data_IF_705100370688
#
_entry.id   IF_705100370688
#
_cell.length_a   1.000
_cell.length_b   1.000
_cell.length_c   1.000
_cell.angle_alpha   90.00
_cell.angle_beta   90.00
_cell.angle_gamma   90.00
#
_symmetry.space_group_name_H-M   'P 1'
#
loop_
_entity.id
_entity.type
_entity.pdbx_description
1 polymer ?
#
# COMPACT_ATOMS: atom_id res chain seq x y z
N UNK A 1 29.53 -20.82 11.43
CA UNK A 1 28.53 -20.38 10.20
C UNK A 1 27.37 -20.70 10.79
N UNK A 2 26.37 -19.84 10.78
CA UNK A 2 25.98 -18.89 10.21
C UNK A 2 24.86 -17.58 11.18
N UNK A 3 24.76 -17.03 10.59
CA UNK A 3 24.27 -15.12 10.73
C UNK A 3 23.02 -15.58 11.16
N UNK A 4 22.52 -14.45 12.13
CA UNK A 4 21.96 -12.93 12.00
C UNK A 4 20.26 -13.90 12.56
N UNK A 5 19.76 -14.11 13.20
CA UNK A 5 17.99 -13.46 13.77
C UNK A 5 17.60 -11.95 14.06
N UNK A 6 17.66 -11.64 13.41
CA UNK A 6 17.45 -10.56 13.56
C UNK A 6 15.67 -10.75 13.50
N UNK A 7 15.08 -10.40 14.68
CA UNK A 7 13.92 -10.75 14.94
C UNK A 7 12.69 -10.15 13.81
N UNK A 8 12.32 -10.81 12.71
CA UNK A 8 11.56 -10.47 11.24
C UNK A 8 10.32 -9.75 11.87
N UNK A 9 9.95 -8.32 12.35
CA UNK A 9 9.16 -7.41 12.16
C UNK A 9 7.89 -8.26 11.63
N UNK A 10 7.47 -8.63 11.82
CA UNK A 10 6.30 -9.19 11.12
C UNK A 10 5.60 -7.83 10.73
N UNK A 11 5.50 -7.80 9.14
CA UNK A 11 4.62 -6.34 8.28
C UNK A 11 3.32 -6.64 8.93
N UNK A 12 2.78 -5.06 9.13
CA UNK A 12 1.18 -4.63 9.98
C UNK A 12 0.85 -4.69 8.85
N UNK A 13 -0.71 -4.62 8.57
CA UNK A 13 -1.85 -3.92 8.09
C UNK A 13 -1.69 -2.32 8.21
N UNK A 14 -1.50 -1.92 6.55
CA UNK A 14 -1.15 -0.53 6.52
C UNK A 14 -2.01 0.55 6.98
N UNK A 15 -3.37 0.21 6.98
CA UNK A 15 -4.71 0.45 7.38
C UNK A 15 -4.80 0.68 8.60
N UNK A 16 -5.15 -0.38 9.41
CA UNK A 16 -5.41 -0.64 10.86
C UNK A 16 -4.34 -0.88 11.70
N UNK A 17 -2.88 -1.26 11.30
CA UNK A 17 -1.73 -1.46 11.75
C UNK A 17 -1.91 -2.62 12.73
N UNK A 18 -2.81 -3.44 12.17
CA UNK A 18 -3.35 -5.38 12.93
C UNK A 18 -1.74 -5.97 12.12
N UNK A 19 -1.30 -6.59 12.89
CA UNK A 19 -0.16 -7.97 12.70
C UNK A 19 -0.44 -8.90 12.95
N UNK A 20 -1.93 -9.78 13.77
CA UNK A 20 -2.11 -10.60 13.34
C UNK A 20 -2.91 -11.33 12.26
N UNK A 21 -3.54 -10.53 11.95
CA UNK A 21 -3.88 -11.00 10.21
C UNK A 21 -2.67 -11.16 8.95
N UNK A 22 -3.50 -11.75 8.00
CA UNK A 22 -2.53 -12.72 6.98
C UNK A 22 -2.47 -11.14 6.02
N UNK A 23 -1.37 -10.29 5.03
CA UNK A 23 -1.42 -9.42 4.65
C UNK A 23 -2.20 -10.02 3.42
N UNK A 24 -3.13 -10.14 2.37
CA UNK A 24 -3.29 -10.26 1.43
C UNK A 24 -3.78 -10.07 0.46
N UNK A 25 -3.65 -8.59 0.50
CA UNK A 25 -4.00 -7.47 -0.25
C UNK A 25 -2.80 -6.36 -0.56
N UNK A 26 -2.33 -6.46 -1.65
CA UNK A 26 -1.13 -5.39 -1.71
C UNK A 26 -1.33 -4.60 -3.02
N UNK A 27 -0.95 -3.03 -2.77
CA UNK A 27 -0.89 -2.33 -3.64
C UNK A 27 0.54 -1.73 -3.72
N UNK A 28 0.75 -0.46 -4.93
CA UNK A 28 2.15 -0.30 -5.28
C UNK A 28 1.23 1.17 -4.72
N UNK A 29 2.23 2.16 -4.27
CA UNK A 29 1.78 3.74 -4.30
C UNK A 29 3.18 4.49 -4.31
N UNK A 30 3.05 5.04 -5.56
CA UNK A 30 4.44 5.46 -6.02
C UNK A 30 5.67 4.52 -6.24
N UNK A 31 6.48 4.64 -5.27
CA UNK A 31 7.70 3.49 -5.30
C UNK A 31 7.33 2.44 -3.63
N UNK A 32 6.24 3.45 -2.87
CA UNK A 32 6.30 2.50 -1.76
C UNK A 32 5.12 1.51 -1.80
N UNK A 33 5.29 0.05 -1.82
CA UNK A 33 4.00 -1.30 -1.37
C UNK A 33 3.67 -0.84 -0.04
N UNK A 34 2.42 -1.36 -0.53
CA UNK A 34 1.66 -1.10 1.20
C UNK A 34 0.44 -2.30 0.73
N UNK A 35 0.49 -2.74 2.22
CA UNK A 35 -0.26 -4.42 2.48
C UNK A 35 -1.23 -4.35 2.93
N UNK A 36 -2.50 -4.89 2.99
CA UNK A 36 -3.76 -4.85 4.25
C UNK A 36 -4.00 -6.38 4.62
N UNK A 37 -4.41 -6.14 5.02
CA UNK A 37 -5.48 -7.71 5.87
C UNK A 37 -6.52 -7.65 5.47
N UNK A 38 -7.19 -7.02 4.36
CA UNK A 38 -8.74 -6.94 3.95
C UNK A 38 -9.48 -5.59 2.79
N UNK A 39 -10.11 -6.31 1.88
CA UNK A 39 -10.88 -5.85 0.89
C UNK A 39 -11.10 -4.22 1.43
N UNK A 40 -11.90 -4.16 2.52
CA UNK A 40 -11.86 -2.99 3.05
C UNK A 40 -11.02 -2.16 4.07
N UNK A 41 -9.83 -2.59 4.27
CA UNK A 41 -8.78 -1.87 4.53
C UNK A 41 -8.02 -1.06 3.43
N UNK A 42 -8.13 -2.04 2.24
CA UNK A 42 -7.72 -1.35 1.02
C UNK A 42 -8.35 -0.42 0.62
N UNK A 43 -10.02 -0.55 0.59
CA UNK A 43 -10.92 0.64 -0.21
C UNK A 43 -10.51 1.84 0.89
N UNK A 44 -10.53 1.90 2.04
CA UNK A 44 -10.37 3.42 2.84
C UNK A 44 -9.21 3.73 2.63
N UNK A 45 -8.28 3.31 2.61
CA UNK A 45 -7.13 3.65 2.46
C UNK A 45 -6.89 4.01 0.96
N UNK A 46 -8.02 3.48 0.03
CA UNK A 46 -8.09 3.92 -1.59
C UNK A 46 -8.45 5.47 -1.65
N UNK A 47 -9.75 5.56 -0.91
CA UNK A 47 -10.99 7.20 -0.69
C UNK A 47 -9.82 8.03 -0.08
N UNK A 48 -9.02 7.61 0.82
CA UNK A 48 -8.44 9.15 1.83
C UNK A 48 -7.40 9.31 0.53
N UNK A 49 -6.10 7.96 0.27
CA UNK A 49 -5.42 8.41 -0.70
C UNK A 49 -5.41 9.06 -2.03
N UNK A 50 -6.93 8.71 -2.18
CA UNK A 50 -7.31 10.00 -3.57
C UNK A 50 -8.08 11.50 -3.30
N UNK A 51 -8.86 10.98 -1.97
CA UNK A 51 -8.64 12.45 -1.62
C UNK A 51 -7.60 13.59 -1.46
N UNK A 52 -6.93 13.13 -1.09
CA UNK A 52 -5.37 13.82 -0.45
C UNK A 52 -4.66 14.40 -1.58
N UNK A 53 -4.19 13.17 -2.62
CA UNK A 53 -4.36 13.33 -4.12
C UNK A 53 -4.62 14.28 -4.97
N UNK A 54 -5.88 13.90 -5.34
CA UNK A 54 -6.91 14.80 -5.64
C UNK A 54 -6.63 16.49 -5.10
N UNK A 55 -6.65 16.77 -3.58
CA UNK A 55 -6.27 18.17 -3.12
C UNK A 55 -5.10 18.45 -3.33
N UNK A 56 -3.82 17.64 -3.50
CA UNK A 56 -2.38 18.18 -4.17
C UNK A 56 -2.54 18.51 -5.52
N UNK A 57 -2.71 17.39 -6.16
CA UNK A 57 -3.41 18.05 -7.48
C UNK A 57 -3.96 19.07 -8.01
N UNK A 58 -5.17 19.28 -7.69
CA UNK A 58 -5.84 20.56 -7.92
C UNK A 58 -4.68 22.05 -7.58
N UNK A 59 -3.48 21.85 -6.82
CA UNK A 59 -1.98 22.46 -6.82
C UNK A 59 -1.37 22.57 -8.48
N UNK A 60 -1.23 21.38 -9.41
CA UNK A 60 -0.24 21.24 -9.40
C UNK A 60 -0.94 20.01 -10.92
N UNK A 61 -1.74 20.10 -11.67
CA UNK A 61 -2.62 19.30 -12.43
C UNK A 61 -2.05 18.12 -13.31
N UNK A 62 -0.62 18.13 -13.58
CA UNK A 62 0.17 17.10 -14.88
C UNK A 62 1.03 15.79 -14.49
N UNK A 63 0.82 15.01 -13.37
CA UNK A 63 2.06 14.22 -13.23
C UNK A 63 1.44 12.75 -12.71
N UNK A 64 0.17 12.18 -12.80
CA UNK A 64 -0.30 11.44 -11.70
C UNK A 64 -1.65 10.33 -12.72
N UNK A 65 -1.63 10.62 -13.99
CA UNK A 65 -2.52 9.52 -14.64
C UNK A 65 -1.63 7.97 -14.85
N UNK A 66 -0.46 7.93 -14.61
CA UNK A 66 0.61 6.62 -14.78
C UNK A 66 0.59 5.54 -14.06
N UNK A 67 0.46 5.82 -13.14
CA UNK A 67 0.88 4.70 -11.44
C UNK A 67 -0.59 4.17 -11.47
N UNK A 68 -1.94 4.62 -11.54
CA UNK A 68 -2.99 3.58 -11.41
C UNK A 68 -3.14 2.33 -12.54
N UNK A 69 -1.61 2.11 -13.08
CA UNK A 69 -2.13 0.61 -13.79
C UNK A 69 -1.85 -0.49 -12.56
N UNK A 70 -2.83 -1.56 -12.53
CA UNK A 70 -2.55 -2.88 -11.96
C UNK A 70 -1.28 -3.43 -12.84
N UNK A 71 -0.12 -4.07 -12.63
CA UNK A 71 0.67 -4.51 -12.85
C UNK A 71 0.33 -5.88 -12.70
N UNK A 72 -0.22 -6.69 -13.73
CA UNK A 72 -0.12 -7.76 -13.24
C UNK A 72 0.41 -8.80 -12.60
N UNK A 73 -0.34 -9.48 -11.52
CA UNK A 73 0.26 -10.75 -11.40
C UNK A 73 1.01 -11.68 -11.84
N UNK A 74 2.11 -11.65 -12.03
CA UNK A 74 3.38 -12.52 -12.49
C UNK A 74 4.06 -13.24 -11.70
N UNK A 75 3.36 -14.18 -10.88
CA UNK A 75 4.16 -15.59 -10.81
C UNK A 75 3.04 -16.45 -10.00
#
# INVERSE_FOLDING_TARGET
MSKSRTGQLKPCCTWCKDNRKDLRHTITVGQARREFCSENCLHEFKRVYLKVTLAVLAHRPLLLAVQIAPSAVLD
#
